data_IF_020587528286
#
_entry.id   IF_020587528286
#
_cell.length_a   1.000
_cell.length_b   1.000
_cell.length_c   1.000
_cell.angle_alpha   90.00
_cell.angle_beta   90.00
_cell.angle_gamma   90.00
#
_symmetry.space_group_name_H-M   'P 1'
#
loop_
_entity.id
_entity.type
_entity.pdbx_description
1 polymer ?
#
# COMPACT_ATOMS: atom_id res chain seq x y z
N UNK A 1 -63.47 44.21 2.54
CA UNK A 1 -63.38 45.72 2.49
C UNK A 1 -61.54 45.96 3.09
N UNK A 2 -60.78 46.02 2.11
CA UNK A 2 -61.12 47.74 2.17
C UNK A 2 -60.40 48.40 3.89
N UNK A 3 -58.97 48.30 4.04
CA UNK A 3 -57.94 49.55 2.96
C UNK A 3 -56.84 49.93 3.70
N UNK A 4 -55.51 50.10 2.51
CA UNK A 4 -54.83 50.56 3.23
C UNK A 4 -54.52 52.13 3.69
N UNK A 5 -53.80 52.96 4.04
CA UNK A 5 -52.23 53.07 3.87
C UNK A 5 -50.93 53.05 5.01
N UNK A 6 -49.72 52.87 5.24
CA UNK A 6 -49.03 53.56 4.58
C UNK A 6 -48.17 55.05 5.24
N UNK A 7 -46.69 55.53 5.12
CA UNK A 7 -45.46 55.04 5.21
C UNK A 7 -44.95 55.67 6.53
N UNK A 8 -43.51 55.07 6.76
CA UNK A 8 -42.60 56.12 6.39
C UNK A 8 -40.98 55.05 6.96
N UNK A 9 -40.08 55.74 6.30
CA UNK A 9 -38.66 55.37 6.29
C UNK A 9 -37.38 55.02 4.94
N UNK A 10 -37.45 55.18 4.75
CA UNK A 10 -36.19 55.23 3.80
C UNK A 10 -35.14 54.27 4.37
N UNK A 11 -33.60 53.92 4.11
CA UNK A 11 -33.23 53.91 2.52
C UNK A 11 -32.49 53.04 2.37
N UNK A 12 -31.96 51.50 1.83
CA UNK A 12 -30.45 50.69 2.33
C UNK A 12 -30.35 49.75 1.12
N UNK A 13 -29.29 50.01 -0.02
CA UNK A 13 -28.95 49.33 -0.70
C UNK A 13 -29.14 47.73 -1.10
N UNK A 14 -29.89 46.97 -1.69
CA UNK A 14 -29.48 45.55 -1.88
C UNK A 14 -28.30 45.86 -2.91
N UNK A 15 -27.29 45.20 -2.66
CA UNK A 15 -26.14 44.54 -3.92
C UNK A 15 -25.64 43.42 -3.80
N UNK A 16 -25.89 42.47 -4.98
CA UNK A 16 -24.39 41.33 -5.00
C UNK A 16 -25.02 40.18 -4.69
N UNK A 17 -25.73 39.27 -5.68
CA UNK A 17 -25.51 38.11 -5.98
C UNK A 17 -24.52 37.81 -7.27
N UNK A 18 -24.38 37.07 -7.73
CA UNK A 18 -23.21 35.96 -7.11
C UNK A 18 -22.14 35.98 -7.89
N UNK A 19 -20.56 36.06 -7.82
CA UNK A 19 -19.66 35.89 -8.49
C UNK A 19 -19.61 35.23 -9.50
N UNK A 20 -20.02 35.59 -10.86
CA UNK A 20 -19.77 35.20 -11.98
C UNK A 20 -18.24 35.58 -12.24
N UNK A 21 -17.55 34.38 -12.17
CA UNK A 21 -16.16 34.36 -12.83
C UNK A 21 -16.10 33.36 -13.66
N UNK A 22 -16.67 33.82 -15.21
CA UNK A 22 -15.81 33.45 -16.36
C UNK A 22 -14.42 33.48 -16.73
N UNK A 23 -13.87 32.22 -17.12
CA UNK A 23 -12.61 32.24 -17.57
C UNK A 23 -12.55 30.79 -18.07
N UNK A 24 -13.53 30.94 -19.44
CA UNK A 24 -13.37 30.09 -20.32
C UNK A 24 -11.89 30.26 -21.14
N UNK A 25 -11.05 29.05 -20.18
CA UNK A 25 -9.82 28.63 -20.98
C UNK A 25 -10.22 27.51 -22.25
N UNK A 26 -10.47 28.26 -23.46
CA UNK A 26 -10.71 27.27 -24.64
C UNK A 26 -9.05 26.86 -25.06
N UNK A 27 -8.37 25.63 -24.18
CA UNK A 27 -7.42 25.28 -24.92
C UNK A 27 -7.87 24.21 -26.58
N UNK A 28 -7.03 24.78 -27.69
CA UNK A 28 -7.23 24.14 -28.81
C UNK A 28 -7.12 22.74 -28.58
N UNK A 29 -8.45 22.63 -29.02
CA UNK A 29 -8.57 20.83 -29.51
C UNK A 29 -7.56 20.41 -30.85
N UNK A 30 -5.89 20.73 -31.10
CA UNK A 30 -5.23 20.09 -31.76
C UNK A 30 -3.85 19.86 -31.21
N UNK A 31 -4.07 18.45 -31.58
CA UNK A 31 -2.57 17.65 -30.50
C UNK A 31 -3.06 16.77 -30.13
N UNK A 32 -2.83 15.51 -31.08
CA UNK A 32 -3.17 14.37 -30.47
C UNK A 32 -2.31 14.27 -29.29
N UNK A 33 -3.16 14.06 -28.17
CA UNK A 33 -3.02 13.08 -26.86
C UNK A 33 -1.94 11.72 -26.84
N UNK A 34 -0.84 12.19 -27.42
CA UNK A 34 -0.07 11.05 -27.20
C UNK A 34 0.22 10.32 -25.85
N UNK A 35 -1.06 9.10 -26.01
CA UNK A 35 -0.87 8.85 -24.08
C UNK A 35 0.22 8.51 -24.21
N UNK A 36 1.17 9.31 -22.89
CA UNK A 36 2.10 8.69 -23.02
C UNK A 36 2.70 7.02 -22.27
N UNK A 37 3.02 6.18 -23.02
CA UNK A 37 2.77 4.97 -22.49
C UNK A 37 3.01 4.48 -20.94
N UNK A 38 2.29 3.75 -20.49
CA UNK A 38 1.91 3.37 -19.15
C UNK A 38 3.18 2.40 -19.10
N UNK A 39 3.77 2.82 -18.17
CA UNK A 39 4.75 2.28 -17.35
C UNK A 39 4.08 0.84 -16.68
N UNK A 40 4.87 -0.53 -17.43
CA UNK A 40 4.73 -1.93 -16.85
C UNK A 40 5.39 -1.78 -15.54
N UNK A 41 4.80 -2.11 -14.87
CA UNK A 41 4.76 -2.05 -13.22
C UNK A 41 5.25 -3.75 -12.87
N UNK A 42 6.02 -3.79 -11.96
CA UNK A 42 6.06 -5.04 -11.45
C UNK A 42 6.29 -4.21 -9.99
N UNK A 43 5.51 -4.89 -8.64
CA UNK A 43 5.41 -4.13 -7.84
C UNK A 43 6.13 -5.82 -6.67
N UNK A 44 7.24 -5.49 -5.81
CA UNK A 44 8.02 -6.43 -4.99
C UNK A 44 7.43 -6.15 -3.28
N UNK A 45 6.93 -6.63 -2.67
CA UNK A 45 6.21 -6.39 -1.27
C UNK A 45 7.46 -7.81 -0.15
N UNK A 46 7.68 -7.05 0.44
CA UNK A 46 8.20 -7.46 1.82
C UNK A 46 7.27 -7.80 2.98
N UNK A 47 6.29 -8.84 3.18
CA UNK A 47 5.25 -9.40 3.78
C UNK A 47 5.63 -9.05 5.63
N UNK A 48 6.70 -9.46 5.94
CA UNK A 48 7.36 -9.01 7.38
C UNK A 48 7.09 -7.40 7.58
N UNK A 49 8.34 -7.26 6.51
CA UNK A 49 8.62 -5.49 6.82
C UNK A 49 7.28 -4.77 6.55
N UNK A 50 6.11 -4.97 5.77
CA UNK A 50 5.00 -4.30 5.52
C UNK A 50 3.82 -4.87 6.86
N UNK A 51 3.87 -6.01 7.08
CA UNK A 51 2.94 -6.34 8.43
C UNK A 51 3.51 -5.37 9.87
N UNK A 52 5.00 -5.37 10.32
CA UNK A 52 5.19 -4.63 11.26
C UNK A 52 5.30 -3.02 11.35
N UNK A 53 5.86 -2.76 10.03
CA UNK A 53 5.71 -1.42 9.94
C UNK A 53 4.50 -0.70 9.63
N UNK A 54 3.53 -1.31 8.62
CA UNK A 54 2.26 -0.30 8.61
C UNK A 54 0.92 -1.14 8.78
N UNK A 55 0.66 -2.64 9.05
CA UNK A 55 -0.61 -3.35 9.33
C UNK A 55 -0.49 -3.76 10.55
N UNK A 56 0.41 -4.04 11.58
CA UNK A 56 0.42 -4.03 12.96
C UNK A 56 -0.15 -3.26 13.94
N UNK A 57 -1.11 -3.54 14.87
CA UNK A 57 -1.70 -2.81 15.53
C UNK A 57 -3.25 -1.96 14.70
N UNK A 58 -2.90 -1.86 13.68
CA UNK A 58 -4.14 -2.01 12.56
C UNK A 58 -5.37 -2.59 12.11
N UNK A 59 -6.68 -2.24 11.96
CA UNK A 59 -7.46 -2.97 11.88
C UNK A 59 -7.48 -3.57 10.14
N UNK A 60 -6.35 -3.28 9.60
CA UNK A 60 -6.38 -3.64 8.15
C UNK A 60 -5.25 -4.67 7.46
N UNK A 61 -5.45 -5.61 8.48
CA UNK A 61 -4.76 -7.05 8.58
C UNK A 61 -5.01 -7.90 7.28
N UNK A 62 -6.14 -7.23 6.45
CA UNK A 62 -6.69 -8.34 5.25
C UNK A 62 -6.76 -6.73 4.30
N UNK A 63 -5.31 -6.75 4.25
CA UNK A 63 -5.03 -5.79 2.98
C UNK A 63 -5.11 -6.73 1.39
N UNK A 64 -5.88 -5.95 0.37
CA UNK A 64 -6.32 -6.38 -0.74
C UNK A 64 -4.97 -5.83 -1.52
N UNK A 65 -3.80 -6.15 -1.37
CA UNK A 65 -2.58 -5.96 -2.10
C UNK A 65 -2.62 -5.62 -3.58
N UNK A 66 -3.60 -5.67 -4.58
CA UNK A 66 -3.79 -5.68 -5.98
C UNK A 66 -4.46 -4.16 -6.12
N UNK A 67 -5.91 -4.10 -5.15
CA UNK A 67 -6.15 -2.99 -5.23
C UNK A 67 -5.58 -1.98 -4.60
N UNK A 68 -4.78 -2.37 -3.68
CA UNK A 68 -3.95 -0.91 -3.19
C UNK A 68 -2.96 -0.51 -4.37
N UNK A 69 -1.89 -1.35 -4.84
CA UNK A 69 -1.43 -1.00 -5.80
C UNK A 69 -1.74 -0.07 -6.69
N UNK A 70 -2.71 -0.69 -7.20
CA UNK A 70 -3.67 -0.47 -8.69
C UNK A 70 -4.57 1.00 -8.15
N UNK A 71 -4.36 1.64 -6.97
CA UNK A 71 -4.77 3.05 -6.39
C UNK A 71 -3.51 3.52 -6.14
N UNK A 72 -2.72 3.62 -6.01
CA UNK A 72 -1.42 3.97 -5.41
C UNK A 72 -0.66 4.32 -6.81
N UNK A 73 -1.00 3.59 -8.16
CA UNK A 73 -0.33 3.69 -9.31
C UNK A 73 -1.19 3.50 -10.38
N UNK A 74 -2.05 4.56 -10.51
CA UNK A 74 -3.05 4.52 -11.27
C UNK A 74 -2.97 4.90 -12.77
N UNK A 75 -1.42 5.60 -13.02
CA UNK A 75 -1.12 5.89 -14.51
C UNK A 75 -0.24 4.47 -14.66
N UNK A 76 0.62 3.48 -13.97
CA UNK A 76 1.54 2.68 -14.42
C UNK A 76 0.18 1.39 -15.07
N UNK A 77 0.48 0.39 -15.65
CA UNK A 77 0.34 -0.90 -16.24
C UNK A 77 0.91 -1.95 -15.25
N UNK A 78 0.22 -1.94 -14.12
CA UNK A 78 0.81 -3.17 -13.01
C UNK A 78 0.22 -4.61 -13.90
N UNK A 79 1.46 -4.71 -13.71
CA UNK A 79 1.65 -6.22 -14.45
C UNK A 79 2.00 -7.22 -13.43
N UNK A 80 2.85 -7.14 -12.36
CA UNK A 80 2.62 -8.23 -11.13
C UNK A 80 2.73 -7.74 -9.75
N UNK A 81 2.43 -8.37 -8.71
CA UNK A 81 2.73 -8.35 -7.56
C UNK A 81 3.26 -9.45 -6.95
N UNK A 82 5.05 -9.23 -6.63
CA UNK A 82 5.38 -10.57 -5.87
C UNK A 82 5.25 -10.44 -4.16
N UNK A 83 4.68 -10.99 -3.74
CA UNK A 83 4.55 -10.79 -1.93
C UNK A 83 5.15 -12.20 -1.53
N UNK A 84 6.43 -11.72 -1.03
CA UNK A 84 7.42 -12.31 -0.14
C UNK A 84 7.09 -12.28 1.10
N UNK A 85 7.18 -13.80 2.04
CA UNK A 85 6.84 -13.51 3.21
C UNK A 85 7.18 -15.35 3.29
N UNK A 86 7.33 -15.68 5.03
CA UNK A 86 7.27 -17.00 5.71
C UNK A 86 5.99 -17.31 6.12
N UNK A 87 6.13 -18.84 6.18
CA UNK A 87 4.82 -19.10 6.93
C UNK A 87 5.03 -19.41 8.92
N UNK A 88 3.96 -18.48 9.43
CA UNK A 88 4.50 -18.09 10.61
C UNK A 88 4.15 -19.53 11.48
N UNK A 89 4.72 -19.92 12.68
CA UNK A 89 4.33 -20.72 13.70
C UNK A 89 3.09 -19.95 15.06
N UNK A 90 2.56 -21.12 15.30
CA UNK A 90 1.51 -20.79 16.55
C UNK A 90 0.14 -20.28 16.16
N UNK A 91 -0.81 -19.94 17.31
CA UNK A 91 -1.83 -19.58 17.18
C UNK A 91 -2.52 -18.68 16.03
N UNK A 92 -1.86 -17.90 15.18
CA UNK A 92 -2.36 -16.81 14.67
C UNK A 92 -1.79 -17.16 12.90
N UNK A 93 -1.38 -18.59 13.44
CA UNK A 93 -1.18 -19.23 11.61
C UNK A 93 -2.61 -19.35 10.81
N UNK A 94 -3.55 -19.92 11.49
CA UNK A 94 -4.71 -20.18 10.25
C UNK A 94 -5.36 -18.77 10.15
N UNK A 95 -4.84 -18.00 10.54
CA UNK A 95 -5.46 -16.11 10.01
C UNK A 95 -4.25 -16.05 8.73
N UNK A 96 -3.09 -16.35 9.06
CA UNK A 96 -2.07 -15.90 7.72
C UNK A 96 -2.27 -17.26 6.74
N UNK A 97 -2.53 -18.28 6.51
CA UNK A 97 -3.38 -19.17 6.12
C UNK A 97 -4.49 -19.08 4.97
N UNK A 98 -5.68 -18.57 5.85
CA UNK A 98 -6.68 -17.69 5.25
C UNK A 98 -6.45 -16.06 3.77
N UNK A 99 -5.31 -15.76 4.86
CA UNK A 99 -4.88 -14.69 3.78
C UNK A 99 -3.89 -14.85 2.61
N UNK A 100 -3.13 -15.58 2.56
CA UNK A 100 -2.33 -16.36 1.88
C UNK A 100 -3.22 -16.75 0.83
N UNK A 101 -4.19 -17.43 1.25
CA UNK A 101 -5.32 -17.92 -0.05
C UNK A 101 -5.91 -17.78 -0.58
N UNK A 102 -6.46 -16.31 0.13
CA UNK A 102 -7.40 -15.18 0.02
C UNK A 102 -6.03 -14.47 -1.32
N UNK A 103 -5.07 -14.18 -1.21
CA UNK A 103 -4.55 -13.23 -2.14
C UNK A 103 -4.07 -14.12 -3.16
N UNK A 104 -3.69 -15.13 -3.15
CA UNK A 104 -3.15 -16.27 -4.15
C UNK A 104 -4.98 -16.04 -5.06
N UNK A 105 -6.37 -15.94 -4.61
CA UNK A 105 -7.17 -16.00 -5.93
C UNK A 105 -7.49 -14.24 -6.51
N UNK A 106 -6.16 -13.49 -6.61
CA UNK A 106 -6.02 -12.31 -7.35
C UNK A 106 -5.25 -12.47 -8.35
N UNK A 107 -5.23 -12.28 -9.35
CA UNK A 107 -4.51 -12.51 -10.75
C UNK A 107 -3.31 -11.95 -10.92
N UNK A 108 -3.08 -10.61 -10.57
CA UNK A 108 -1.75 -9.98 -10.40
C UNK A 108 -0.63 -9.99 -9.30
N UNK A 109 -1.16 -11.04 -8.52
CA UNK A 109 -0.63 -11.47 -7.17
C UNK A 109 0.01 -12.67 -7.44
N UNK A 110 1.46 -12.69 -7.27
CA UNK A 110 2.33 -14.07 -6.85
C UNK A 110 2.89 -14.42 -5.55
N UNK A 111 2.26 -14.95 -4.60
CA UNK A 111 3.10 -15.74 -3.18
C UNK A 111 4.38 -15.81 -3.33
N UNK A 112 5.67 -15.68 -2.89
CA UNK A 112 6.55 -16.74 -2.82
C UNK A 112 7.02 -17.21 -1.17
N UNK A 113 6.97 -17.91 -0.81
CA UNK A 113 7.48 -18.52 0.44
C UNK A 113 8.51 -19.05 0.52
N UNK A 114 9.03 -17.70 1.62
CA UNK A 114 10.49 -18.20 2.16
C UNK A 114 10.48 -19.19 3.13
N UNK A 115 11.76 -19.19 3.53
CA UNK A 115 11.68 -20.19 4.42
C UNK A 115 12.45 -19.30 5.99
N UNK A 116 12.52 -20.28 7.28
CA UNK A 116 12.60 -19.69 8.05
C UNK A 116 14.58 -20.40 8.78
N UNK A 117 15.18 -19.73 9.07
CA UNK A 117 16.24 -20.54 9.87
C UNK A 117 16.27 -20.28 11.13
N UNK A 118 16.58 -21.51 11.89
CA UNK A 118 17.23 -21.10 13.42
C UNK A 118 18.28 -20.48 13.31
N UNK A 119 18.59 -19.66 14.42
CA UNK A 119 19.66 -18.80 14.71
C UNK A 119 20.31 -18.99 16.01
N UNK A 120 21.35 -19.51 16.76
CA UNK A 120 22.03 -19.00 18.09
C UNK A 120 22.32 -17.34 18.26
N UNK A 121 21.39 -17.14 18.82
CA UNK A 121 21.94 -16.08 19.22
C UNK A 121 22.74 -15.75 20.73
N UNK A 122 23.64 -15.05 21.29
CA UNK A 122 24.33 -14.64 22.66
C UNK A 122 23.19 -13.88 23.48
N UNK A 123 22.98 -14.34 24.30
CA UNK A 123 22.53 -13.40 25.49
C UNK A 123 24.07 -12.50 25.97
N UNK A 124 23.44 -11.23 25.36
CA UNK A 124 24.43 -10.29 25.84
C UNK A 124 23.81 -9.05 27.35
N UNK A 125 22.68 -9.52 27.81
CA UNK A 125 21.98 -9.28 29.21
C UNK A 125 23.07 -8.81 29.99
N UNK A 126 23.47 -7.48 30.48
CA UNK A 126 24.63 -7.26 31.38
C UNK A 126 24.34 -8.01 33.14
N UNK A 127 23.08 -7.91 33.35
CA UNK A 127 22.59 -7.82 34.46
C UNK A 127 22.15 -9.26 34.58
N UNK A 128 22.40 -10.08 34.10
CA UNK A 128 22.15 -11.76 33.48
C UNK A 128 22.61 -12.65 35.22
N UNK A 129 21.95 -12.60 36.06
CA UNK A 129 22.82 -13.22 38.00
C UNK A 129 22.88 -14.62 36.94
N UNK A 130 22.54 -15.03 36.13
CA UNK A 130 23.02 -16.71 36.03
C UNK A 130 24.82 -16.74 35.03
N UNK A 131 25.20 -17.48 35.69
CA UNK A 131 26.68 -17.68 35.41
C UNK A 131 26.81 -18.36 34.15
N UNK A 132 27.75 -17.77 33.07
CA UNK A 132 28.07 -18.50 32.04
C UNK A 132 27.80 -18.09 30.65
N UNK A 133 28.11 -17.80 29.10
CA UNK A 133 27.68 -17.46 28.33
C UNK A 133 26.29 -17.81 28.13
N UNK A 134 25.36 -17.99 27.60
CA UNK A 134 23.75 -18.22 26.90
C UNK A 134 23.54 -17.86 25.49
N UNK A 135 23.17 -19.12 24.94
CA UNK A 135 22.78 -18.97 23.88
C UNK A 135 21.35 -19.66 23.46
N UNK A 136 20.42 -18.48 23.11
CA UNK A 136 19.17 -18.77 22.88
C UNK A 136 18.95 -19.06 21.39
N UNK A 137 18.17 -20.70 20.93
CA UNK A 137 17.71 -20.80 19.62
C UNK A 137 16.45 -20.09 19.24
N UNK A 138 16.42 -18.40 18.70
CA UNK A 138 15.57 -17.78 17.66
C UNK A 138 15.30 -18.29 16.47
N UNK A 139 14.04 -18.07 16.14
CA UNK A 139 13.71 -18.12 13.99
C UNK A 139 14.16 -16.74 13.61
N UNK A 140 14.75 -17.05 12.84
CA UNK A 140 14.96 -15.94 12.05
C UNK A 140 14.42 -15.90 10.82
N UNK A 141 13.44 -15.30 10.22
CA UNK A 141 13.37 -14.99 8.64
C UNK A 141 14.29 -14.68 8.36
N UNK A 142 15.22 -14.90 7.09
CA UNK A 142 16.17 -15.09 6.54
C UNK A 142 15.79 -15.42 4.94
N UNK A 143 16.87 -14.27 4.10
CA UNK A 143 16.46 -14.22 2.76
C UNK A 143 15.39 -13.29 1.72
N UNK A 144 14.66 -13.23 2.56
CA UNK A 144 13.58 -12.29 1.88
C UNK A 144 14.41 -11.40 0.75
N UNK A 145 15.53 -10.54 1.44
CA UNK A 145 15.90 -9.74 0.73
C UNK A 145 17.02 -9.93 -0.35
N UNK A 146 17.24 -11.11 -0.30
CA UNK A 146 18.32 -11.96 -1.46
C UNK A 146 16.94 -12.73 -2.49
N UNK A 147 15.93 -12.90 -2.17
CA UNK A 147 15.45 -13.26 -2.59
C UNK A 147 14.24 -12.62 -3.74
N UNK A 148 14.20 -11.37 -2.92
CA UNK A 148 13.42 -10.00 -3.71
C UNK A 148 14.60 -10.00 -4.77
N UNK A 149 16.17 -9.45 -4.32
CA UNK A 149 17.04 -9.31 -5.53
C UNK A 149 17.27 -9.79 -6.62
N UNK A 150 17.32 -11.51 -6.72
CA UNK A 150 17.47 -12.11 -7.65
C UNK A 150 15.35 -12.34 -8.12
N UNK A 151 14.67 -11.96 -7.94
CA UNK A 151 13.72 -11.83 -8.84
C UNK A 151 13.54 -10.55 -9.60
N UNK A 152 13.84 -9.41 -8.99
CA UNK A 152 14.48 -8.02 -9.70
C UNK A 152 14.88 -8.01 -10.79
N UNK A 153 16.37 -9.12 -10.32
CA UNK A 153 17.60 -9.51 -11.37
C UNK A 153 16.48 -10.40 -12.81
N UNK A 154 15.96 -11.70 -12.75
CA UNK A 154 15.55 -12.03 -13.18
C UNK A 154 14.23 -11.18 -14.15
N UNK A 155 13.43 -10.47 -13.21
CA UNK A 155 12.57 -9.99 -14.32
C UNK A 155 13.08 -9.05 -15.43
N UNK A 156 14.18 -8.38 -14.81
CA UNK A 156 14.87 -7.36 -15.83
C UNK A 156 15.41 -8.05 -17.12
N UNK A 157 16.21 -9.00 -17.12
CA UNK A 157 16.19 -10.14 -17.91
C UNK A 157 15.47 -10.15 -18.64
N UNK A 158 14.54 -10.85 -18.29
CA UNK A 158 13.56 -11.36 -19.24
C UNK A 158 12.30 -10.23 -19.75
N UNK A 159 12.93 -8.89 -19.67
CA UNK A 159 12.04 -7.89 -20.37
C UNK A 159 10.53 -7.96 -19.46
N UNK A 160 10.26 -7.82 -18.37
CA UNK A 160 8.66 -8.20 -17.54
C UNK A 160 8.48 -7.05 -17.38
N UNK A 161 9.18 -5.80 -16.82
CA UNK A 161 8.61 -4.53 -17.23
C UNK A 161 9.72 -3.31 -17.81
#
# INVERSE_FOLDING_TARGET
>A
MVTTPRPTGRLGGLHGRPFHFFLLKTRPLSGAYVSSPRLRTIVYVDGFNLYYGAVKGTPYKWLNLQRYFTLLRPHDDLILIRYFTALIDGPRRPNQDRFLRALSTLPKVEVILGRFKHKQVECHYADCQMPGRRFFRVREEKRTDVNIAVYIVDDAHQDRC
#
